data_IF_774244248365
#
_entry.id   IF_774244248365
#
_cell.length_a   1.000
_cell.length_b   1.000
_cell.length_c   1.000
_cell.angle_alpha   90.00
_cell.angle_beta   90.00
_cell.angle_gamma   90.00
#
_symmetry.space_group_name_H-M   'P 1'
#
loop_
_entity.id
_entity.type
_entity.pdbx_description
1 polymer ?
#
# COMPACT_ATOMS: atom_id res chain seq x y z
N UNK A 1 -16.60 0.56 9.60
CA UNK A 1 -16.60 -0.56 8.55
C UNK A 1 -15.22 -0.12 7.79
N UNK A 2 -13.97 -0.64 8.05
CA UNK A 2 -12.98 -0.80 7.76
C UNK A 2 -12.14 -0.59 6.28
N UNK A 3 -11.79 0.21 5.52
CA UNK A 3 -11.46 0.16 4.17
C UNK A 3 -9.87 -0.02 4.20
N UNK A 4 -9.61 0.25 5.59
CA UNK A 4 -8.03 -0.28 6.03
C UNK A 4 -7.86 -2.29 5.53
N UNK A 5 -8.71 -2.89 5.74
CA UNK A 5 -8.84 -4.25 5.72
C UNK A 5 -8.78 -5.36 4.25
N UNK A 6 -9.44 -4.23 3.34
CA UNK A 6 -9.95 -3.89 2.13
C UNK A 6 -8.46 -3.77 1.14
N UNK A 7 -7.65 -3.09 1.78
CA UNK A 7 -6.53 -2.58 0.80
C UNK A 7 -5.77 -3.91 1.22
N UNK A 8 -5.41 -4.04 2.43
CA UNK A 8 -4.58 -5.17 2.92
C UNK A 8 -5.01 -7.12 2.20
N UNK A 9 -6.12 -7.00 2.29
CA UNK A 9 -6.55 -7.90 1.08
C UNK A 9 -6.66 -7.83 -0.27
N UNK A 10 -6.31 -6.63 -0.75
CA UNK A 10 -6.27 -6.44 -1.84
C UNK A 10 -4.94 -6.78 -2.79
N UNK A 11 -3.82 -6.05 -1.89
CA UNK A 11 -2.44 -6.49 -2.19
C UNK A 11 -2.30 -7.94 -1.73
N UNK A 12 -2.85 -8.41 -0.55
CA UNK A 12 -2.97 -10.03 -0.95
C UNK A 12 -3.59 -10.94 -2.03
N UNK A 13 -4.73 -10.17 -2.50
CA UNK A 13 -5.24 -10.85 -4.04
C UNK A 13 -4.30 -10.93 -5.10
N UNK A 14 -3.91 -9.55 -4.92
CA UNK A 14 -3.05 -9.50 -6.24
C UNK A 14 -1.63 -9.93 -6.02
N UNK A 15 -1.02 -10.52 -5.19
CA UNK A 15 -0.14 -11.90 -4.77
C UNK A 15 -0.52 -13.04 -5.52
N UNK A 16 -1.92 -13.26 -5.23
CA UNK A 16 -2.09 -14.84 -5.72
C UNK A 16 -3.02 -14.70 -7.20
N UNK A 17 -3.30 -13.68 -7.21
CA UNK A 17 -3.60 -13.92 -9.27
C UNK A 17 -2.63 -13.95 -10.09
N UNK A 18 -1.44 -13.82 -9.79
CA UNK A 18 -0.24 -14.71 -11.18
C UNK A 18 -0.64 -16.31 -10.62
N UNK A 19 -1.12 -17.13 -9.75
CA UNK A 19 -1.16 -18.33 -9.40
C UNK A 19 -2.92 -18.92 -10.22
N UNK A 20 -3.42 -17.39 -10.21
CA UNK A 20 -5.15 -18.00 -11.01
C UNK A 20 -5.31 -17.69 -12.14
N UNK A 21 -4.18 -17.19 -12.67
CA UNK A 21 -4.55 -17.03 -14.10
C UNK A 21 -3.12 -17.88 -14.95
N UNK A 22 -2.35 -19.12 -13.95
CA UNK A 22 -1.51 -19.81 -14.69
C UNK A 22 -2.18 -21.23 -15.39
N UNK A 23 -3.64 -21.16 -14.98
CA UNK A 23 -4.59 -22.51 -14.96
C UNK A 23 -5.67 -22.15 -15.82
N UNK A 24 -5.39 -21.10 -16.49
CA UNK A 24 -6.78 -20.70 -17.57
C UNK A 24 -5.84 -20.46 -18.85
N UNK A 25 -5.60 -20.90 -19.30
CA UNK A 25 -4.54 -21.26 -20.85
C UNK A 25 -5.39 -21.69 -21.75
N UNK A 26 -6.58 -21.18 -22.13
CA UNK A 26 -7.36 -21.11 -23.03
C UNK A 26 -8.56 -20.10 -23.02
N UNK A 27 -8.52 -19.77 -24.32
CA UNK A 27 -9.60 -18.52 -24.71
C UNK A 27 -9.53 -17.05 -24.51
N UNK A 28 -8.83 -16.38 -25.24
CA UNK A 28 -9.47 -14.78 -25.48
C UNK A 28 -7.76 -14.09 -26.09
N UNK A 29 -8.43 -14.38 -27.82
CA UNK A 29 -7.41 -14.04 -28.37
C UNK A 29 -7.96 -12.19 -28.42
N UNK A 30 -7.08 -11.13 -27.96
CA UNK A 30 -7.11 -9.70 -28.76
C UNK A 30 -7.59 -9.21 -27.73
N UNK A 31 -7.56 -9.22 -25.97
CA UNK A 31 -7.72 -8.17 -24.89
C UNK A 31 -6.28 -8.62 -23.58
N UNK A 32 -5.99 -9.92 -23.65
CA UNK A 32 -4.86 -10.42 -22.51
C UNK A 32 -3.81 -9.24 -22.39
N UNK A 33 -2.87 -9.14 -23.35
CA UNK A 33 -1.66 -8.51 -23.13
C UNK A 33 -1.92 -6.66 -22.37
N UNK A 34 -3.08 -5.98 -22.65
CA UNK A 34 -3.33 -4.70 -21.58
C UNK A 34 -3.06 -5.29 -20.61
N UNK A 35 -4.39 -6.11 -19.97
CA UNK A 35 -4.94 -6.71 -18.79
C UNK A 35 -3.82 -7.05 -17.99
N UNK A 36 -2.62 -8.43 -18.71
CA UNK A 36 -1.73 -8.92 -18.06
C UNK A 36 -0.39 -7.74 -17.66
N UNK A 37 0.35 -6.65 -18.60
CA UNK A 37 0.78 -5.56 -18.41
C UNK A 37 0.80 -4.58 -17.33
N UNK A 38 -0.69 -4.48 -17.44
CA UNK A 38 -1.06 -3.31 -15.76
C UNK A 38 -1.17 -4.22 -14.66
N UNK A 39 -1.54 -5.92 -14.70
CA UNK A 39 -1.26 -6.36 -13.26
C UNK A 39 -0.01 -6.84 -12.87
N UNK A 40 1.20 -6.67 -14.25
CA UNK A 40 2.62 -7.34 -13.91
C UNK A 40 2.92 -5.47 -12.93
N UNK A 41 2.52 -4.56 -13.84
CA UNK A 41 2.98 -3.41 -13.06
C UNK A 41 2.94 -2.77 -12.09
N UNK A 42 0.94 -3.39 -11.66
CA UNK A 42 0.82 -3.19 -10.15
C UNK A 42 1.30 -3.75 -9.44
N UNK A 43 1.99 -5.30 -9.64
CA UNK A 43 2.56 -6.08 -8.66
C UNK A 43 3.85 -5.20 -8.31
N UNK A 44 4.80 -4.62 -9.40
CA UNK A 44 5.76 -4.78 -9.53
C UNK A 44 5.77 -2.97 -8.36
N UNK A 45 4.87 -2.52 -8.83
CA UNK A 45 4.58 -0.87 -7.20
C UNK A 45 4.37 -1.78 -6.00
N UNK A 46 3.65 -2.86 -6.30
CA UNK A 46 3.06 -3.37 -4.32
C UNK A 46 4.56 -3.97 -4.29
N UNK A 47 5.15 -4.59 -4.61
CA UNK A 47 6.44 -5.05 -4.81
C UNK A 47 7.59 -4.09 -4.06
N UNK A 48 7.62 -3.06 -4.80
CA UNK A 48 8.38 -2.14 -4.29
C UNK A 48 7.83 -1.07 -3.01
N UNK A 49 7.02 -0.97 -3.06
CA UNK A 49 6.39 0.07 -1.83
C UNK A 49 6.55 -0.81 -0.30
N UNK A 50 6.29 -2.56 -0.42
CA UNK A 50 6.86 -3.58 0.82
C UNK A 50 7.93 -3.26 0.99
N UNK A 51 8.70 -2.98 0.03
CA UNK A 51 10.41 -3.22 -0.22
C UNK A 51 10.98 -1.85 0.90
N UNK A 52 10.07 -0.66 0.19
CA UNK A 52 10.95 0.47 0.46
C UNK A 52 9.56 1.59 1.51
N UNK A 53 8.47 1.18 2.16
CA UNK A 53 7.93 2.03 2.54
C UNK A 53 8.34 2.50 3.87
N UNK A 54 9.16 2.25 4.29
CA UNK A 54 9.81 2.79 5.43
C UNK A 54 10.67 4.05 5.92
N UNK A 55 11.08 4.34 4.18
CA UNK A 55 11.94 5.37 3.63
C UNK A 55 11.33 6.24 2.68
N UNK A 56 11.74 7.24 2.30
CA UNK A 56 11.03 8.35 1.57
C UNK A 56 10.86 7.35 0.02
N UNK A 57 10.07 7.65 -0.43
CA UNK A 57 9.97 6.85 -1.79
C UNK A 57 10.05 8.03 -2.97
N UNK A 58 10.86 8.15 -3.77
CA UNK A 58 11.00 8.86 -4.66
C UNK A 58 9.73 8.41 -5.70
N UNK A 59 8.98 9.78 -6.36
CA UNK A 59 8.13 9.10 -7.26
C UNK A 59 8.57 8.95 -8.59
N UNK A 60 10.30 9.53 -9.20
CA UNK A 60 10.96 9.16 -10.38
C UNK A 60 11.39 7.80 -10.09
N UNK A 61 11.97 7.82 -9.17
CA UNK A 61 12.72 6.43 -8.70
C UNK A 61 11.02 5.22 -9.40
N UNK A 62 10.20 5.02 -8.28
CA UNK A 62 8.80 4.41 -8.78
C UNK A 62 8.70 4.06 -10.21
N UNK A 63 8.53 5.32 -10.56
CA UNK A 63 8.15 5.87 -12.38
C UNK A 63 9.40 5.01 -13.02
N UNK A 64 10.52 5.29 -12.71
CA UNK A 64 12.03 4.49 -13.89
C UNK A 64 11.64 2.85 -13.42
N UNK A 65 11.19 2.17 -12.42
CA UNK A 65 10.92 0.76 -11.85
C UNK A 65 9.87 0.25 -12.79
N UNK A 66 8.83 0.80 -13.11
CA UNK A 66 7.46 0.49 -14.17
C UNK A 66 7.47 0.83 -15.57
N UNK A 67 9.00 1.73 -15.65
CA UNK A 67 9.34 2.02 -17.31
C UNK A 67 8.39 2.96 -17.77
N UNK A 68 7.98 3.95 -16.78
CA UNK A 68 7.08 5.80 -16.85
C UNK A 68 7.84 6.76 -16.54
N UNK A 69 7.49 7.52 -17.24
CA UNK A 69 7.81 9.22 -16.42
C UNK A 69 7.03 9.33 -15.19
N UNK A 70 7.46 10.22 -14.62
CA UNK A 70 6.83 10.57 -13.37
C UNK A 70 5.55 11.43 -13.75
N UNK A 71 4.72 11.94 -14.12
CA UNK A 71 3.48 12.09 -14.81
C UNK A 71 2.73 11.07 -15.12
N UNK A 72 3.25 10.50 -16.41
CA UNK A 72 2.38 9.28 -16.77
C UNK A 72 1.78 8.05 -15.45
N UNK A 73 2.90 8.08 -14.44
CA UNK A 73 3.06 6.94 -13.30
C UNK A 73 2.14 7.63 -12.44
N UNK A 74 2.01 8.91 -12.32
CA UNK A 74 0.88 9.34 -11.24
C UNK A 74 -0.67 9.21 -12.14
N UNK A 75 -0.57 9.71 -13.21
CA UNK A 75 -2.32 9.41 -13.92
C UNK A 75 -2.35 7.95 -13.92
N UNK A 76 -1.79 6.99 -14.46
CA UNK A 76 -1.88 5.61 -14.40
C UNK A 76 -2.15 4.94 -13.00
N UNK A 77 -1.33 5.36 -12.05
CA UNK A 77 -1.55 4.76 -10.67
C UNK A 77 -2.71 5.42 -10.27
N UNK A 78 -3.19 6.94 -9.91
CA UNK A 78 -4.62 7.56 -9.92
C UNK A 78 -5.83 7.11 -10.75
N UNK A 79 -5.72 6.58 -11.93
CA UNK A 79 -6.70 5.78 -12.85
C UNK A 79 -7.47 4.21 -11.89
N UNK A 80 -6.12 3.61 -11.51
CA UNK A 80 -5.68 2.37 -11.05
C UNK A 80 -6.75 1.99 -10.15
N UNK A 81 -6.04 2.77 -9.16
CA UNK A 81 -6.44 2.47 -8.14
C UNK A 81 -7.34 3.63 -6.90
N UNK A 82 -8.13 5.11 -7.72
CA UNK A 82 -8.38 5.69 -7.57
C UNK A 82 -7.95 6.97 -6.48
N UNK A 83 -6.58 6.95 -5.80
CA UNK A 83 -6.39 7.33 -5.19
C UNK A 83 -4.67 7.91 -5.20
N UNK A 84 -3.75 8.98 -4.83
CA UNK A 84 -2.83 9.30 -5.25
C UNK A 84 -1.92 7.60 -5.11
N UNK A 85 -0.33 8.38 -5.49
CA UNK A 85 0.58 7.12 -4.99
C UNK A 85 1.02 7.43 -3.63
N UNK A 86 1.27 8.95 -3.62
CA UNK A 86 1.34 9.14 -2.11
C UNK A 86 0.30 8.73 -0.55
N UNK A 87 -0.61 8.65 -0.99
CA UNK A 87 -1.72 8.11 -0.08
C UNK A 87 -1.81 7.00 0.12
N UNK A 88 -1.32 6.03 -1.37
CA UNK A 88 -1.34 4.60 -0.59
C UNK A 88 -0.13 4.10 -0.04
N UNK A 89 1.22 5.10 -0.14
CA UNK A 89 2.38 4.49 0.67
C UNK A 89 1.70 5.00 2.04
N UNK A 90 1.20 5.73 2.38
CA UNK A 90 0.67 6.50 3.84
C UNK A 90 -0.40 5.45 4.76
N UNK A 91 -1.19 4.74 3.26
CA UNK A 91 -2.44 3.89 4.09
C UNK A 91 -1.39 2.38 4.13
N UNK A 92 -0.31 2.17 3.31
CA UNK A 92 -0.03 1.35 3.33
C UNK A 92 1.18 0.89 4.87
N UNK A 93 1.19 2.39 5.39
CA UNK A 93 2.36 2.77 6.54
C UNK A 93 1.11 2.42 7.98
N UNK A 94 0.42 3.38 7.84
CA UNK A 94 -0.94 3.01 8.44
C UNK A 94 -1.55 2.04 8.77
N UNK A 95 -1.58 0.90 8.13
CA UNK A 95 -2.25 -0.38 8.15
C UNK A 95 -1.18 -1.37 8.95
N UNK A 96 0.12 -1.26 8.53
CA UNK A 96 1.47 -1.65 9.34
C UNK A 96 1.44 -1.35 10.90
N UNK A 97 1.23 0.33 10.99
CA UNK A 97 1.21 0.49 12.47
C UNK A 97 0.26 0.30 13.11
N UNK A 98 -1.53 -0.30 12.68
CA UNK A 98 -2.02 -1.25 12.69
C UNK A 98 -2.00 -2.60 13.59
N UNK A 99 -1.23 -3.14 12.63
CA UNK A 99 -0.93 -4.80 13.07
C UNK A 99 0.10 -4.85 14.55
N UNK A 100 1.30 -3.54 14.16
CA UNK A 100 2.17 -3.35 15.13
C UNK A 100 1.23 -3.10 16.50
N UNK A 101 0.18 -2.21 16.86
CA UNK A 101 -0.37 -1.88 17.83
C UNK A 101 -1.45 -3.08 18.77
N UNK A 102 -1.40 -3.60 17.44
CA UNK A 102 -2.24 -5.28 17.83
C UNK A 102 -1.49 -6.14 18.41
N UNK A 103 -0.59 -6.32 18.15
CA UNK A 103 0.27 -7.39 18.35
C UNK A 103 1.85 -7.36 18.81
N UNK A 104 2.03 -6.30 19.08
CA UNK A 104 3.30 -5.58 19.72
C UNK A 104 3.15 -4.90 21.07
N UNK A 105 4.34 -5.12 21.70
CA UNK A 105 4.14 -4.18 23.13
C UNK A 105 4.88 -2.62 22.86
N UNK A 106 5.92 -2.28 21.57
CA UNK A 106 6.08 -1.35 21.04
C UNK A 106 5.87 -0.06 21.47
N UNK A 107 6.50 1.07 21.91
CA UNK A 107 5.57 2.25 22.17
C UNK A 107 4.95 2.85 20.82
N UNK A 108 4.34 3.84 21.32
CA UNK A 108 3.66 4.24 19.88
C UNK A 108 4.57 5.08 19.04
N UNK A 109 5.47 5.65 19.55
CA UNK A 109 6.81 6.41 18.98
C UNK A 109 7.60 5.56 18.41
N UNK A 110 8.05 4.30 18.59
CA UNK A 110 8.29 3.46 18.05
C UNK A 110 7.99 2.50 17.04
N UNK A 111 6.95 2.73 16.73
CA UNK A 111 5.78 2.19 16.27
C UNK A 111 6.02 3.14 14.67
N UNK A 112 5.59 4.37 15.06
CA UNK A 112 5.61 5.73 14.39
C UNK A 112 6.89 5.31 13.60
N UNK A 113 8.34 5.61 13.58
CA UNK A 113 9.04 5.54 13.40
C UNK A 113 9.84 4.35 12.65
N UNK A 114 9.47 3.23 13.38
CA UNK A 114 9.41 1.79 12.25
C UNK A 114 8.74 1.42 10.83
N UNK A 115 7.61 2.38 11.24
CA UNK A 115 6.60 2.46 9.29
C UNK A 115 7.17 3.88 8.94
N UNK A 116 8.06 4.56 8.80
CA UNK A 116 8.05 5.41 8.12
C UNK A 116 8.51 6.52 8.69
N UNK A 117 7.36 7.12 9.51
CA UNK A 117 6.85 8.63 9.62
C UNK A 117 8.28 8.96 10.59
N UNK A 118 8.56 10.17 10.05
CA UNK A 118 9.48 10.78 10.37
C UNK A 118 9.26 12.00 11.98
N UNK A 119 7.83 11.85 12.30
CA UNK A 119 8.03 13.25 13.81
C UNK A 119 6.27 12.44 14.12
N UNK A 120 6.32 12.31 15.06
CA UNK A 120 4.86 11.57 16.36
C UNK A 120 3.94 12.50 15.85
N UNK A 121 4.05 13.74 16.28
CA UNK A 121 2.62 14.59 16.33
C UNK A 121 2.27 14.59 14.92
N UNK A 122 3.00 14.53 13.56
CA UNK A 122 2.39 14.38 12.48
C UNK A 122 1.60 12.39 12.40
N UNK A 123 2.39 11.56 12.82
CA UNK A 123 2.39 9.97 12.44
C UNK A 123 0.71 9.82 13.51
N UNK A 124 0.65 10.78 14.44
CA UNK A 124 -0.38 10.71 15.59
C UNK A 124 -1.94 11.45 14.72
N UNK A 125 -1.45 12.47 13.97
CA UNK A 125 -2.86 13.35 13.51
C UNK A 125 -3.25 12.66 12.29
N UNK A 126 -2.33 12.00 11.45
CA UNK A 126 -2.19 11.25 10.49
C UNK A 126 -3.00 9.91 10.96
N UNK A 127 -2.81 9.47 11.41
CA UNK A 127 -3.09 8.06 12.03
C UNK A 127 -4.75 8.53 12.73
N UNK A 128 -4.99 8.96 13.26
CA UNK A 128 -5.98 9.69 13.94
C UNK A 128 -7.36 10.20 12.85
N UNK A 129 -7.21 10.80 11.60
CA UNK A 129 -7.80 10.97 10.63
C UNK A 129 -8.21 10.54 9.86
N UNK A 130 -7.24 9.55 9.83
CA UNK A 130 -7.82 8.01 8.53
C UNK A 130 -7.84 6.80 9.78
N UNK A 131 -8.28 6.73 10.39
CA UNK A 131 -8.21 5.73 11.87
C UNK A 131 -10.07 5.70 12.33
N UNK A 132 -10.17 7.37 12.69
CA UNK A 132 -11.10 7.76 13.54
C UNK A 132 -10.92 7.30 15.19
N UNK A 133 -9.75 6.77 15.09
CA UNK A 133 -9.03 7.24 16.78
C UNK A 133 -7.59 7.34 17.00
N UNK A 134 -7.16 7.71 18.32
CA UNK A 134 -5.51 7.83 17.80
C UNK A 134 -5.22 6.32 18.03
N UNK A 135 -4.06 6.58 17.84
CA UNK A 135 -2.64 5.11 18.29
C UNK A 135 -2.88 4.49 19.54
N UNK A 136 -2.93 4.95 20.34
CA UNK A 136 -3.03 5.02 21.97
C UNK A 136 -4.47 4.40 22.54
N UNK A 137 -5.63 4.96 21.76
CA UNK A 137 -6.60 4.29 21.98
C UNK A 137 -7.30 3.38 20.81
N UNK A 138 -6.67 2.85 19.96
CA UNK A 138 -6.69 2.22 18.74
C UNK A 138 -6.04 0.72 19.95
N UNK A 139 -4.71 0.80 20.48
CA UNK A 139 -4.32 0.06 21.22
C UNK A 139 -4.99 -0.96 22.13
N UNK A 140 -5.88 0.26 23.13
CA UNK A 140 -6.81 -0.30 24.30
C UNK A 140 -7.92 -1.22 23.21
N UNK A 141 -8.64 -1.22 22.38
CA UNK A 141 -9.73 -1.41 22.00
C UNK A 141 -9.48 -3.26 21.57
N UNK A 142 -8.03 -3.54 21.40
CA UNK A 142 -7.32 -5.02 21.47
C UNK A 142 -6.62 -5.95 22.67
N UNK A 143 -6.35 -4.74 23.93
CA UNK A 143 -5.80 -5.26 24.91
C UNK A 143 -6.99 -5.28 25.85
#
# INVERSE_FOLDING_TARGET
MNNLDELGRLCEMFRLLPVIFKSSDHMFAGRPMRIERDVRRMQQICSYVMAHYVHTISLDDIAAEVGMNRSAFCSYFKRCKGITFSQYVTQYRLNTACKLLKHSQKQVSEICFTVGFNDLPHFVRVFTNNIGVSPSRYRKQFQ
#
